data_IF_777199957898
#
_entry.id   IF_777199957898
#
_cell.length_a   1.000
_cell.length_b   1.000
_cell.length_c   1.000
_cell.angle_alpha   90.00
_cell.angle_beta   90.00
_cell.angle_gamma   90.00
#
_symmetry.space_group_name_H-M   'P 1'
#
loop_
_entity.id
_entity.type
_entity.pdbx_description
1 polymer ?
#
# COMPACT_ATOMS: atom_id res chain seq x y z
N UNK A 1 14.00 50.69 37.04
CA UNK A 1 14.75 50.02 36.11
C UNK A 1 14.29 48.51 35.72
N UNK A 2 14.56 47.72 37.48
CA UNK A 2 14.53 46.52 37.63
C UNK A 2 13.30 45.68 37.30
N UNK A 3 12.24 46.47 37.49
CA UNK A 3 10.69 45.83 37.00
C UNK A 3 10.70 45.73 35.37
N UNK A 4 10.95 46.74 34.59
CA UNK A 4 11.04 46.63 33.39
C UNK A 4 11.53 45.59 32.46
N UNK A 5 13.39 45.27 33.26
CA UNK A 5 13.99 44.43 32.90
C UNK A 5 13.14 42.78 32.61
N UNK A 6 12.94 43.05 34.52
CA UNK A 6 11.56 41.28 34.57
C UNK A 6 10.33 41.29 33.97
N UNK A 7 9.91 42.58 33.18
CA UNK A 7 8.69 42.25 32.49
C UNK A 7 8.85 42.09 30.82
N UNK A 8 9.99 42.61 30.45
CA UNK A 8 10.75 41.78 28.52
C UNK A 8 11.35 40.33 28.93
N UNK A 9 11.90 39.68 30.30
CA UNK A 9 12.48 38.80 30.15
C UNK A 9 11.12 37.53 30.29
N UNK A 10 10.68 38.25 30.96
CA UNK A 10 9.23 37.41 31.09
C UNK A 10 8.45 37.03 29.64
N UNK A 11 8.71 38.18 29.40
CA UNK A 11 7.70 38.47 27.71
C UNK A 11 8.66 36.86 26.44
N UNK A 12 10.03 37.28 26.82
CA UNK A 12 10.90 36.78 25.96
C UNK A 12 10.44 35.00 26.05
N UNK A 13 10.46 34.18 27.64
CA UNK A 13 10.52 33.07 28.05
C UNK A 13 8.81 32.92 27.47
N UNK A 14 7.83 33.53 27.71
CA UNK A 14 6.90 33.35 27.06
C UNK A 14 6.55 33.04 25.60
N UNK A 15 7.19 33.94 24.70
CA UNK A 15 7.17 33.52 23.38
C UNK A 15 7.97 32.16 22.58
N UNK A 16 9.44 32.13 23.97
CA UNK A 16 10.31 30.96 23.99
C UNK A 16 8.87 29.46 24.06
N UNK A 17 8.22 29.60 25.17
CA UNK A 17 7.40 28.94 25.72
C UNK A 17 6.45 28.27 24.72
N UNK A 18 6.09 29.47 24.13
CA UNK A 18 4.66 28.97 23.40
C UNK A 18 5.18 28.89 22.30
N UNK A 19 5.91 28.90 21.49
CA UNK A 19 7.17 28.64 19.83
C UNK A 19 7.28 27.09 20.41
N UNK A 20 7.53 25.98 21.24
CA UNK A 20 8.16 25.20 21.88
C UNK A 20 7.44 24.44 22.20
N UNK A 21 5.70 25.28 22.37
CA UNK A 21 4.37 23.84 22.50
C UNK A 21 3.74 23.73 21.35
N UNK A 22 4.09 24.75 20.44
CA UNK A 22 3.44 24.91 18.64
C UNK A 22 4.07 23.80 18.39
N UNK A 23 5.34 23.87 18.40
CA UNK A 23 6.13 22.30 17.22
C UNK A 23 5.60 21.16 18.32
N UNK A 24 5.83 21.44 19.52
CA UNK A 24 5.16 19.95 19.88
C UNK A 24 4.13 19.81 19.13
N UNK A 25 3.28 20.68 19.35
CA UNK A 25 1.67 19.63 18.68
C UNK A 25 1.30 19.94 17.26
N UNK A 26 2.23 20.51 16.46
CA UNK A 26 2.61 20.16 14.88
C UNK A 26 3.00 18.87 14.86
N UNK A 27 4.08 18.62 15.77
CA UNK A 27 4.60 17.06 15.50
C UNK A 27 3.49 15.84 15.50
N UNK A 28 3.13 16.55 17.08
CA UNK A 28 1.58 15.05 17.18
C UNK A 28 1.03 15.62 16.67
N UNK A 29 0.12 16.68 15.38
CA UNK A 29 -0.41 16.53 14.79
C UNK A 29 -0.06 15.32 13.13
N UNK A 30 1.50 15.53 12.47
CA UNK A 30 1.99 14.89 11.42
C UNK A 30 2.23 13.62 11.97
N UNK A 31 2.12 12.78 13.01
CA UNK A 31 2.22 11.52 13.83
C UNK A 31 0.65 10.97 13.76
N UNK A 32 0.13 11.94 14.30
CA UNK A 32 -1.18 11.35 13.72
C UNK A 32 -1.84 11.05 12.53
N UNK A 33 -1.43 11.81 11.66
CA UNK A 33 -1.96 11.83 10.38
C UNK A 33 -1.67 10.50 9.25
N UNK A 34 -0.36 10.31 10.12
CA UNK A 34 0.73 9.19 9.48
C UNK A 34 0.23 8.04 9.90
N UNK A 35 -0.03 7.64 11.40
CA UNK A 35 -1.02 6.43 12.01
C UNK A 35 -2.10 6.50 11.24
N UNK A 36 -2.85 7.46 11.19
CA UNK A 36 -4.32 7.57 10.53
C UNK A 36 -4.26 6.56 9.37
N UNK A 37 -3.12 7.27 8.64
CA UNK A 37 -3.14 6.31 7.02
C UNK A 37 -2.85 5.13 6.98
N UNK A 38 -1.76 4.74 8.20
CA UNK A 38 -1.18 3.10 8.00
C UNK A 38 -2.21 2.25 8.47
N UNK A 39 -3.48 2.46 8.88
CA UNK A 39 -4.76 1.90 8.65
C UNK A 39 -4.49 0.44 7.33
N UNK A 40 -4.25 -0.70 8.13
CA UNK A 40 -4.04 -2.05 7.27
C UNK A 40 -5.82 -2.30 7.50
N UNK A 41 -6.20 -2.72 6.16
CA UNK A 41 -7.76 -2.96 5.86
C UNK A 41 -7.79 -3.69 6.75
N UNK A 42 -8.87 -4.08 8.25
CA UNK A 42 -8.80 -5.11 8.55
C UNK A 42 -9.45 -6.20 7.11
N UNK A 43 -8.95 -7.12 6.88
CA UNK A 43 -9.84 -8.25 6.14
C UNK A 43 -10.98 -8.72 7.10
N UNK A 44 -12.04 -8.63 6.73
CA UNK A 44 -13.11 -9.51 6.79
C UNK A 44 -13.05 -11.31 6.85
N UNK A 45 -13.53 -11.91 7.56
CA UNK A 45 -13.12 -12.70 7.67
C UNK A 45 -13.49 -14.01 6.33
N UNK A 46 -13.54 -14.88 5.65
CA UNK A 46 -13.72 -15.41 4.48
C UNK A 46 -13.99 -14.56 3.57
N UNK A 47 -12.30 -13.70 2.99
CA UNK A 47 -12.47 -12.78 1.89
C UNK A 47 -11.34 -13.56 0.99
N UNK A 48 -12.10 -12.63 -0.31
CA UNK A 48 -11.62 -13.47 -1.56
C UNK A 48 -10.77 -12.06 -2.02
N UNK A 49 -9.35 -12.55 -2.89
CA UNK A 49 -8.42 -11.82 -3.28
C UNK A 49 -8.77 -11.52 -4.88
N UNK A 50 -9.03 -10.85 -5.34
CA UNK A 50 -9.31 -10.10 -6.80
C UNK A 50 -8.20 -9.61 -7.25
N UNK A 51 -7.27 -10.68 -8.22
CA UNK A 51 -6.12 -10.15 -8.48
C UNK A 51 -6.59 -9.84 -10.14
N UNK A 52 -6.22 -8.72 -10.80
CA UNK A 52 -6.41 -8.22 -12.05
C UNK A 52 -5.03 -8.43 -12.92
N UNK A 53 -5.12 -9.14 -13.47
CA UNK A 53 -3.66 -9.13 -14.57
C UNK A 53 -4.05 -8.77 -16.09
N UNK A 54 -4.13 -7.40 -15.88
CA UNK A 54 -4.12 -6.36 -17.67
C UNK A 54 -3.25 -5.81 -17.50
N UNK A 55 -2.61 -4.61 -19.21
CA UNK A 55 -2.03 -4.07 -19.03
C UNK A 55 -0.49 -4.87 -19.61
N UNK A 56 0.74 -3.65 -19.11
CA UNK A 56 1.77 -4.15 -19.29
C UNK A 56 2.51 -4.65 -17.47
N UNK A 57 2.92 -5.68 -17.38
CA UNK A 57 3.81 -6.12 -16.30
C UNK A 57 5.19 -6.11 -16.43
N UNK A 58 5.76 -5.37 -15.27
CA UNK A 58 6.99 -4.85 -15.85
C UNK A 58 7.89 -5.43 -14.21
N UNK A 59 9.17 -6.08 -14.62
CA UNK A 59 9.86 -6.53 -13.42
C UNK A 59 10.43 -5.83 -12.14
N UNK A 60 10.41 -4.61 -12.87
CA UNK A 60 10.33 -3.41 -11.56
C UNK A 60 9.27 -2.81 -11.87
N UNK A 61 7.91 -2.67 -10.69
CA UNK A 61 7.38 -1.04 -10.89
C UNK A 61 8.23 -0.30 -10.84
N UNK A 62 8.42 0.77 -11.38
CA UNK A 62 8.60 1.86 -11.64
C UNK A 62 7.55 2.70 -10.30
N UNK A 63 8.02 2.94 -9.31
CA UNK A 63 6.95 3.98 -8.44
C UNK A 63 6.63 5.19 -8.88
N UNK A 64 5.47 5.30 -9.92
CA UNK A 64 4.74 6.06 -10.18
C UNK A 64 4.35 6.91 -9.37
N UNK A 65 5.13 7.62 -8.65
CA UNK A 65 4.40 8.23 -7.43
C UNK A 65 3.37 9.61 -7.95
N UNK A 66 3.47 9.80 -9.14
CA UNK A 66 2.26 10.56 -10.16
C UNK A 66 1.27 10.16 -10.17
N UNK A 67 1.13 8.51 -10.55
CA UNK A 67 0.17 7.91 -10.14
C UNK A 67 -0.69 7.67 -9.18
N UNK A 68 0.13 7.60 -8.20
CA UNK A 68 -0.72 7.31 -6.91
C UNK A 68 -1.37 8.69 -6.38
N UNK A 69 -0.53 9.71 -6.96
CA UNK A 69 -1.25 11.30 -6.20
C UNK A 69 -2.73 11.40 -7.51
N UNK A 70 -2.18 10.99 -8.95
CA UNK A 70 -3.59 11.44 -9.57
C UNK A 70 -4.77 10.36 -9.61
N UNK A 71 -4.34 9.16 -8.78
CA UNK A 71 -5.74 8.32 -8.69
C UNK A 71 -5.16 7.25 -9.90
N UNK A 72 -4.81 7.68 -10.90
CA UNK A 72 -4.62 6.96 -12.32
C UNK A 72 -3.52 5.84 -12.52
N UNK A 73 -4.13 5.08 -11.46
CA UNK A 73 -2.75 3.29 -11.73
C UNK A 73 -2.68 3.54 -13.01
N UNK A 74 -2.28 3.55 -13.84
CA UNK A 74 -1.88 2.72 -15.09
C UNK A 74 -1.10 1.88 -14.99
N UNK A 75 -1.78 1.17 -14.88
CA UNK A 75 -2.00 -0.58 -14.44
C UNK A 75 -0.37 -1.25 -15.12
N UNK A 76 0.88 -0.79 -14.41
CA UNK A 76 2.20 -1.33 -14.45
C UNK A 76 2.07 -1.70 -13.14
N UNK A 77 1.87 -3.04 -12.98
CA UNK A 77 1.36 -3.98 -12.18
C UNK A 77 3.28 -4.54 -11.98
N UNK A 78 3.80 -4.44 -11.12
CA UNK A 78 5.18 -4.86 -10.67
C UNK A 78 5.31 -6.32 -10.66
N UNK A 79 5.97 -7.22 -11.39
CA UNK A 79 5.83 -8.50 -10.85
C UNK A 79 5.92 -8.78 -9.32
N UNK A 80 6.72 -8.13 -8.68
CA UNK A 80 7.40 -8.70 -7.38
C UNK A 80 5.90 -7.96 -6.33
N UNK A 81 5.56 -7.00 -6.88
CA UNK A 81 3.95 -7.27 -6.57
C UNK A 81 2.83 -7.97 -6.30
N UNK A 82 3.04 -8.48 -7.41
CA UNK A 82 1.85 -9.81 -7.57
C UNK A 82 2.52 -11.03 -6.97
N UNK A 83 3.80 -11.02 -6.89
CA UNK A 83 4.17 -12.42 -6.39
C UNK A 83 4.24 -12.02 -5.12
N UNK A 84 4.02 -11.07 -3.90
CA UNK A 84 4.08 -10.48 -2.82
C UNK A 84 2.66 -10.97 -2.25
N UNK A 85 1.78 -10.41 -2.98
CA UNK A 85 0.15 -10.23 -2.53
C UNK A 85 -0.03 -11.84 -2.46
N UNK A 86 0.33 -12.64 -3.99
CA UNK A 86 -0.43 -14.31 -3.31
C UNK A 86 0.51 -15.03 -2.45
N UNK A 87 1.51 -14.26 -2.38
CA UNK A 87 2.20 -15.04 -1.17
C UNK A 87 1.44 -14.88 -0.05
N UNK A 88 1.42 -13.18 0.47
CA UNK A 88 0.30 -13.12 1.50
C UNK A 88 -1.07 -13.73 2.06
N UNK A 89 -1.25 -13.71 0.56
CA UNK A 89 -3.10 -14.38 0.89
C UNK A 89 -2.54 -15.95 1.00
N UNK A 90 -1.85 -16.81 -0.13
CA UNK A 90 -1.35 -18.03 1.07
C UNK A 90 -1.37 -18.19 2.58
N UNK A 91 -0.48 -17.24 3.39
CA UNK A 91 -0.27 -17.17 4.60
C UNK A 91 -1.71 -16.94 5.08
N UNK A 92 -2.51 -16.05 4.90
CA UNK A 92 -3.30 -15.52 5.45
C UNK A 92 -4.61 -16.46 5.86
N UNK A 93 -5.27 -16.88 6.80
CA UNK A 93 -6.59 -18.15 6.92
C UNK A 93 -7.59 -16.75 6.71
N UNK A 94 -7.74 -15.76 6.66
CA UNK A 94 -9.24 -15.24 6.66
C UNK A 94 -9.17 -15.34 4.92
N UNK A 95 -7.95 -14.94 4.02
CA UNK A 95 -8.40 -15.25 2.74
C UNK A 95 -8.53 -17.11 1.80
N UNK A 96 -9.81 -16.76 1.77
CA UNK A 96 -10.00 -18.01 1.10
C UNK A 96 -10.04 -18.96 -0.11
N UNK A 97 -9.57 -17.99 -1.08
CA UNK A 97 -9.63 -18.05 -2.40
C UNK A 97 -9.13 -16.77 -3.26
N UNK A 98 -8.74 -16.96 -4.69
CA UNK A 98 -8.32 -15.68 -5.53
C UNK A 98 -9.46 -16.00 -6.78
N UNK A 99 -9.65 -14.90 -6.67
CA UNK A 99 -10.39 -14.51 -7.92
C UNK A 99 -9.52 -13.55 -9.06
N UNK A 100 -8.75 -14.34 -10.22
CA UNK A 100 -8.44 -13.78 -11.37
C UNK A 100 -8.80 -13.99 -12.12
N UNK A 101 -8.50 -11.90 -12.34
CA UNK A 101 -9.31 -11.17 -13.86
C UNK A 101 -8.43 -10.95 -14.85
N UNK A 102 -8.81 -11.75 -15.98
CA UNK A 102 -7.60 -11.91 -17.11
C UNK A 102 -8.15 -10.82 -18.17
N UNK A 103 -7.35 -9.71 -18.14
CA UNK A 103 -7.30 -8.95 -19.80
C UNK A 103 -6.28 -9.12 -20.25
N UNK A 104 -6.33 -8.00 -21.34
CA UNK A 104 -5.06 -8.15 -22.81
C UNK A 104 -3.95 -7.59 -21.33
N UNK A 105 -2.68 -9.23 -21.68
CA UNK A 105 -1.89 -8.68 -21.03
C UNK A 105 -0.50 -8.45 -22.35
N UNK A 106 0.41 -7.75 -21.45
CA UNK A 106 1.40 -7.39 -22.22
C UNK A 106 2.74 -7.56 -21.40
N UNK A 107 3.57 -8.81 -21.53
CA UNK A 107 4.32 -9.62 -20.66
C UNK A 107 5.18 -10.17 -21.31
N UNK A 108 6.36 -10.58 -20.98
CA UNK A 108 7.34 -11.76 -21.44
C UNK A 108 6.63 -13.54 -20.65
N UNK A 109 7.16 -14.43 -21.21
CA UNK A 109 6.72 -15.75 -21.09
C UNK A 109 7.59 -16.49 -19.34
N UNK A 110 8.44 -15.91 -19.33
CA UNK A 110 9.30 -16.02 -18.05
C UNK A 110 8.50 -14.84 -16.99
N UNK A 111 8.11 -14.07 -16.99
CA UNK A 111 7.12 -13.53 -15.65
C UNK A 111 5.73 -13.93 -15.52
N UNK A 112 5.03 -14.54 -16.80
CA UNK A 112 3.58 -16.03 -16.51
C UNK A 112 4.33 -16.88 -16.31
N UNK A 113 5.34 -17.41 -16.23
CA UNK A 113 5.85 -18.73 -15.86
C UNK A 113 5.88 -18.85 -14.08
N UNK A 114 6.54 -17.62 -14.05
CA UNK A 114 6.30 -17.10 -12.49
C UNK A 114 5.38 -16.70 -11.59
N UNK A 115 4.40 -16.40 -12.20
CA UNK A 115 3.18 -16.12 -11.76
C UNK A 115 2.35 -16.91 -11.91
N UNK A 116 2.25 -17.79 -12.60
CA UNK A 116 2.13 -19.32 -12.58
C UNK A 116 2.13 -20.45 -11.33
N UNK A 117 3.96 -20.44 -11.22
CA UNK A 117 4.29 -20.92 -10.40
C UNK A 117 3.34 -20.76 -9.14
N UNK A 118 3.57 -19.34 -8.29
CA UNK A 118 3.11 -18.53 -7.54
C UNK A 118 1.65 -19.47 -7.28
N UNK A 119 0.98 -19.25 -8.16
CA UNK A 119 -1.17 -19.74 -8.02
C UNK A 119 -0.87 -20.86 -7.96
N UNK A 120 0.05 -21.88 -8.65
CA UNK A 120 0.56 -23.54 -8.43
C UNK A 120 0.44 -23.88 -6.63
N UNK A 121 1.75 -22.50 -6.38
CA UNK A 121 2.03 -22.71 -5.45
C UNK A 121 0.92 -22.35 -4.08
N UNK A 122 -0.10 -20.96 -4.22
CA UNK A 122 -0.89 -20.48 -3.54
C UNK A 122 -2.07 -22.10 -3.59
N UNK A 123 -2.07 -22.83 -4.57
CA UNK A 123 -3.27 -23.59 -4.70
C UNK A 123 -2.82 -24.94 -3.79
N UNK A 124 -1.61 -25.09 -3.11
CA UNK A 124 -1.06 -26.61 -2.52
C UNK A 124 -1.31 -26.28 -0.95
N UNK A 125 -2.42 -24.57 -0.88
CA UNK A 125 -2.71 -24.80 0.64
C UNK A 125 -3.92 -25.07 0.81
N UNK A 126 -4.27 -25.73 -0.01
CA UNK A 126 -6.27 -26.07 -0.15
C UNK A 126 -7.43 -25.13 -0.38
N UNK A 127 -6.86 -23.45 -1.01
CA UNK A 127 -7.13 -22.33 -0.80
C UNK A 127 -8.13 -22.44 -2.84
N UNK A 128 -8.76 -21.94 -2.57
CA UNK A 128 -9.78 -22.22 -4.54
C UNK A 128 -8.91 -21.27 -5.50
N UNK A 129 -8.77 -21.31 -6.75
CA UNK A 129 -9.03 -19.78 -7.78
C UNK A 129 -9.72 -20.58 -8.64
N UNK A 130 -10.49 -18.61 -9.14
CA UNK A 130 -11.24 -19.20 -10.04
C UNK A 130 -11.10 -17.74 -10.85
N UNK A 131 -10.63 -18.06 -12.36
CA UNK A 131 -9.94 -17.40 -12.99
C UNK A 131 -11.46 -17.37 -14.52
N UNK A 132 -11.35 -15.37 -14.36
CA UNK A 132 -12.19 -15.09 -15.43
C UNK A 132 -11.41 -14.08 -16.64
N UNK A 133 -11.94 -14.33 -17.58
CA UNK A 133 -11.19 -13.29 -18.94
C UNK A 133 -12.70 -13.20 -20.19
N UNK A 134 -12.52 -12.38 -20.23
CA UNK A 134 -13.65 -11.77 -21.36
C UNK A 134 -12.73 -12.22 -22.74
N UNK A 135 -11.24 -12.58 -22.94
CA UNK A 135 -10.87 -12.78 -24.20
C UNK A 135 -9.79 -13.53 -24.18
N UNK A 136 -9.36 -14.78 -24.43
CA UNK A 136 -8.54 -15.97 -24.54
C UNK A 136 -8.10 -16.18 -25.61
N UNK A 137 -6.79 -15.51 -25.87
CA UNK A 137 -6.06 -15.23 -27.22
C UNK A 137 -4.46 -15.88 -26.99
#
# INVERSE_FOLDING_TARGET
MEQFFKSVAATIVGIFAFGVIMIIFGFICLFGMVASSSGTPSLLDNSVMVLKLQGEISDKAEEDWLGEITGNQFNQLGMNKILSAIHKAKKEDKVKGIYLETGILQTDYATLQEIRGALADFKKSGKWIIAYGDNFS
#
